data_IF_899478798251
#
_entry.id   IF_899478798251
#
_cell.length_a   1.000
_cell.length_b   1.000
_cell.length_c   1.000
_cell.angle_alpha   90.00
_cell.angle_beta   90.00
_cell.angle_gamma   90.00
#
_symmetry.space_group_name_H-M   'P 1'
#
loop_
_entity.id
_entity.type
_entity.pdbx_description
1 polymer ?
#
# COMPACT_ATOMS: atom_id res chain seq x y z
N UNK A 1 -6.52 10.47 10.04
CA UNK A 1 -6.10 9.16 8.94
C UNK A 1 -6.02 8.22 9.47
N UNK A 2 -5.18 7.87 10.29
CA UNK A 2 -5.58 6.64 11.01
C UNK A 2 -6.97 5.76 11.43
N UNK A 3 -7.81 6.96 11.98
CA UNK A 3 -8.99 6.43 12.25
C UNK A 3 -9.63 6.05 11.00
N UNK A 4 -9.39 6.50 9.26
CA UNK A 4 -10.51 5.91 8.78
C UNK A 4 -9.54 5.00 8.32
N UNK A 5 -8.48 4.70 8.00
CA UNK A 5 -7.93 3.82 7.58
C UNK A 5 -8.55 2.40 8.25
N UNK A 6 -8.11 2.69 9.67
CA UNK A 6 -8.63 1.28 10.58
C UNK A 6 -9.73 1.01 10.31
N UNK A 7 -10.69 2.04 10.06
CA UNK A 7 -12.59 1.32 9.65
C UNK A 7 -12.56 0.88 8.31
N UNK A 8 -11.76 1.02 7.10
CA UNK A 8 -11.62 0.72 6.31
C UNK A 8 -11.55 -0.65 6.15
N UNK A 9 -10.23 -1.11 6.96
CA UNK A 9 -9.94 -2.76 6.63
C UNK A 9 -10.49 -3.30 7.56
N UNK A 10 -10.80 -2.77 8.45
CA UNK A 10 -11.81 -3.38 9.78
C UNK A 10 -12.75 -4.11 8.64
N UNK A 11 -13.14 -3.16 7.97
CA UNK A 11 -14.75 -3.76 7.21
C UNK A 11 -14.61 -4.80 6.73
N UNK A 12 -13.13 -4.65 5.88
CA UNK A 12 -12.48 -5.60 4.79
C UNK A 12 -12.19 -7.06 5.62
N UNK A 13 -11.57 -6.86 6.63
CA UNK A 13 -10.83 -7.60 7.64
C UNK A 13 -12.43 -8.97 8.00
N UNK A 14 -13.41 -8.35 8.36
CA UNK A 14 -15.08 -8.54 8.97
C UNK A 14 -15.52 -9.46 7.56
N UNK A 15 -15.37 -8.14 6.40
CA UNK A 15 -15.90 -9.13 5.17
C UNK A 15 -15.29 -10.82 4.80
N UNK A 16 -14.22 -10.81 5.16
CA UNK A 16 -13.24 -12.11 5.06
C UNK A 16 -12.32 -11.72 4.48
N UNK A 17 -11.88 -10.61 4.12
CA UNK A 17 -10.47 -10.14 3.17
C UNK A 17 -9.42 -10.58 4.05
N UNK A 18 -8.82 -11.00 3.41
CA UNK A 18 -7.27 -11.80 4.32
C UNK A 18 -6.04 -10.74 3.50
N UNK A 19 -5.93 -10.77 2.37
CA UNK A 19 -4.30 -10.53 1.83
C UNK A 19 -4.36 -9.02 1.58
N UNK A 20 -3.52 -8.45 2.71
CA UNK A 20 -3.29 -6.64 2.27
C UNK A 20 -1.73 -6.37 1.56
N UNK A 21 -1.58 -5.58 0.41
CA UNK A 21 -0.62 -5.56 0.09
C UNK A 21 0.17 -4.15 0.41
N UNK A 22 1.21 -3.67 0.46
CA UNK A 22 1.51 -2.59 0.26
C UNK A 22 3.05 -2.40 -0.24
N UNK A 23 3.19 -1.22 -0.64
CA UNK A 23 4.60 -0.87 -1.57
C UNK A 23 5.70 -0.69 -0.54
N UNK A 24 5.73 0.07 0.92
CA UNK A 24 6.70 0.03 1.85
C UNK A 24 7.39 1.19 1.49
N UNK A 25 6.32 2.40 0.73
CA UNK A 25 7.25 3.89 0.87
C UNK A 25 6.70 4.22 1.88
N UNK A 26 7.13 5.15 2.34
CA UNK A 26 7.34 6.30 3.59
C UNK A 26 6.36 7.33 3.52
N UNK A 27 5.23 7.05 4.55
CA UNK A 27 3.89 8.42 4.47
C UNK A 27 3.01 7.21 4.60
N UNK A 28 1.78 6.94 2.95
CA UNK A 28 0.70 6.41 3.79
C UNK A 28 0.46 4.91 3.45
N UNK A 29 1.71 4.48 3.11
CA UNK A 29 2.30 3.01 3.20
C UNK A 29 2.72 2.75 4.27
N UNK A 30 2.92 3.25 4.91
CA UNK A 30 4.15 2.50 6.42
C UNK A 30 2.48 3.15 7.34
N UNK A 31 1.64 3.80 7.11
CA UNK A 31 0.72 3.91 7.91
C UNK A 31 -0.46 2.97 7.95
N UNK A 32 -0.56 2.11 6.49
CA UNK A 32 -1.76 1.21 6.20
C UNK A 32 -0.83 -0.60 6.60
N UNK A 33 0.59 -0.03 6.73
CA UNK A 33 1.32 -1.23 7.25
C UNK A 33 1.11 -1.71 8.45
N UNK A 34 0.92 -0.48 9.43
CA UNK A 34 0.83 -0.42 10.61
C UNK A 34 -0.61 -1.34 11.25
N UNK A 35 -1.86 -0.28 10.35
CA UNK A 35 -3.15 -0.55 10.84
C UNK A 35 -3.32 -2.23 10.35
N UNK A 36 -2.53 -2.95 9.48
CA UNK A 36 -2.61 -4.35 9.35
C UNK A 36 -2.01 -4.69 10.07
N UNK A 37 -1.00 -4.94 10.60
CA UNK A 37 0.06 -5.11 12.24
C UNK A 37 -1.25 -4.94 12.81
N UNK A 38 -1.62 -4.39 13.11
CA UNK A 38 -2.67 -3.53 14.31
C UNK A 38 -3.68 -4.49 14.47
N UNK A 39 -4.51 -4.74 13.44
CA UNK A 39 -5.65 -5.38 13.16
C UNK A 39 -5.40 -6.36 12.95
N UNK A 40 -4.37 -6.87 12.67
CA UNK A 40 -3.77 -9.17 12.59
C UNK A 40 -3.76 -9.19 13.95
N UNK A 41 -3.82 -8.73 15.29
CA UNK A 41 -4.16 -9.18 16.58
C UNK A 41 -5.27 -9.58 16.62
N UNK A 42 -6.80 -8.92 16.43
CA UNK A 42 -8.00 -9.00 16.38
C UNK A 42 -8.25 -9.77 15.28
N UNK A 43 -7.72 -10.05 14.29
CA UNK A 43 -8.20 -10.77 12.84
C UNK A 43 -7.24 -11.35 12.75
N UNK A 44 -6.54 -12.63 13.45
CA UNK A 44 -5.59 -13.48 13.55
C UNK A 44 -5.32 -13.84 11.47
N UNK A 45 -5.83 -14.20 11.04
CA UNK A 45 -6.32 -14.58 9.58
C UNK A 45 -5.72 -13.46 8.63
N UNK A 46 -5.63 -12.50 8.72
CA UNK A 46 -5.44 -11.63 7.92
C UNK A 46 -3.78 -11.75 7.57
N UNK A 47 -3.12 -11.05 6.47
CA UNK A 47 -2.03 -11.61 6.17
C UNK A 47 -1.81 -10.02 5.57
N UNK A 48 0.02 -9.51 5.71
CA UNK A 48 0.62 -8.22 4.96
C UNK A 48 1.88 -8.88 4.26
N UNK A 49 1.18 -8.55 2.92
CA UNK A 49 2.36 -8.84 2.13
C UNK A 49 3.15 -7.69 1.38
N UNK A 50 4.57 -7.11 1.23
CA UNK A 50 4.83 -6.05 0.89
C UNK A 50 5.70 -6.70 -0.53
N UNK A 51 5.37 -5.51 -1.38
CA UNK A 51 5.86 -5.58 -2.75
C UNK A 51 6.64 -4.28 -2.81
N UNK A 52 7.82 -4.43 -2.59
CA UNK A 52 8.98 -3.84 -2.25
C UNK A 52 9.24 -3.19 -3.86
N UNK A 53 10.01 -2.24 -4.12
CA UNK A 53 10.63 -1.22 -5.56
C UNK A 53 12.17 -2.55 -5.75
N UNK A 54 12.97 -2.26 -4.32
CA UNK A 54 13.99 -3.41 -4.48
C UNK A 54 14.49 -3.45 -3.03
N UNK A 55 15.92 -4.30 -3.09
CA UNK A 55 16.45 -4.22 -1.56
C UNK A 55 17.14 -2.94 -1.05
N UNK A 56 17.20 -3.01 0.25
CA UNK A 56 17.89 -1.55 0.68
C UNK A 56 17.15 -0.52 0.09
N UNK A 57 15.75 -0.32 -0.29
CA UNK A 57 15.37 1.00 -0.54
C UNK A 57 15.54 2.20 0.31
N UNK A 58 15.49 1.78 1.76
CA UNK A 58 15.38 2.39 2.96
C UNK A 58 17.04 3.41 3.03
N UNK A 59 18.19 3.11 2.31
CA UNK A 59 19.22 3.07 2.61
C UNK A 59 19.60 4.51 2.91
N UNK A 60 18.91 5.05 2.33
CA UNK A 60 19.38 6.59 2.74
C UNK A 60 18.20 7.55 3.62
N UNK A 61 17.22 6.77 3.86
CA UNK A 61 16.29 7.24 4.92
C UNK A 61 16.66 7.96 6.55
N UNK A 62 16.19 8.88 6.52
CA UNK A 62 16.22 8.85 8.40
C UNK A 62 16.23 7.83 9.12
N UNK A 63 17.18 7.77 10.08
CA UNK A 63 17.37 6.85 10.82
C UNK A 63 16.15 6.53 11.46
N UNK A 64 15.39 7.09 11.66
CA UNK A 64 13.54 7.21 12.35
C UNK A 64 12.79 6.02 11.48
N UNK A 65 12.57 6.71 10.59
CA UNK A 65 12.00 5.75 9.10
C UNK A 65 12.39 4.82 9.31
N UNK A 66 13.71 4.72 8.82
CA UNK A 66 14.51 3.22 8.75
C UNK A 66 14.26 2.06 9.38
N UNK A 67 14.13 2.61 10.51
CA UNK A 67 13.83 1.63 11.78
C UNK A 67 12.78 1.07 12.10
N UNK A 68 11.44 2.01 11.52
CA UNK A 68 10.30 1.90 11.42
C UNK A 68 9.91 0.57 10.28
N UNK A 69 10.65 1.21 8.99
CA UNK A 69 10.84 0.16 8.15
C UNK A 69 10.81 -1.33 8.19
N UNK A 70 12.47 -1.64 9.04
CA UNK A 70 13.22 -2.50 9.30
C UNK A 70 11.53 -3.18 10.61
N UNK A 71 11.13 -3.01 11.36
CA UNK A 71 10.44 -3.14 11.79
C UNK A 71 9.40 -4.09 10.82
N UNK A 72 8.40 -3.48 10.37
CA UNK A 72 7.35 -3.41 9.80
C UNK A 72 7.53 -4.99 8.71
N UNK A 73 8.43 -4.82 8.10
CA UNK A 73 9.44 -5.88 7.74
C UNK A 73 9.74 -7.08 7.92
N UNK A 74 10.47 -6.88 9.52
CA UNK A 74 10.50 -8.48 10.55
C UNK A 74 8.86 -8.74 10.41
N UNK A 75 7.69 -7.70 10.48
CA UNK A 75 6.60 -8.16 11.09
C UNK A 75 5.58 -9.02 9.94
N UNK A 76 6.22 -8.33 8.71
CA UNK A 76 5.13 -8.86 7.72
C UNK A 76 5.41 -10.56 6.80
N UNK A 77 3.89 -10.56 6.51
CA UNK A 77 3.97 -11.99 6.21
C UNK A 77 4.57 -12.86 5.07
N UNK A 78 4.70 -11.87 4.24
CA UNK A 78 5.57 -12.28 3.00
C UNK A 78 6.20 -10.77 2.57
N UNK A 79 7.49 -11.27 2.02
CA UNK A 79 7.98 -9.54 1.15
C UNK A 79 8.67 -9.92 0.02
N UNK A 80 8.12 -9.54 -1.34
CA UNK A 80 8.41 -9.12 -2.50
C UNK A 80 8.82 -8.07 -3.01
N UNK A 81 10.68 -8.50 -3.70
CA UNK A 81 11.31 -7.55 -4.38
C UNK A 81 11.38 -7.69 -5.79
N UNK A 82 10.78 -6.53 -6.53
CA UNK A 82 10.88 -6.53 -7.93
C UNK A 82 11.59 -6.62 -8.68
N UNK A 83 12.72 -6.06 -8.13
CA UNK A 83 14.03 -5.58 -8.52
C UNK A 83 15.08 -6.37 -6.88
N UNK A 84 16.32 -6.69 -7.50
CA UNK A 84 17.41 -6.76 -6.67
C UNK A 84 18.10 -5.56 -6.19
N UNK A 85 18.23 -4.33 -6.96
CA UNK A 85 18.93 -2.90 -6.67
C UNK A 85 17.81 -2.11 -7.70
N UNK A 86 18.19 -0.65 -6.96
CA UNK A 86 17.46 0.22 -7.72
C UNK A 86 17.63 0.45 -8.98
N UNK A 87 16.72 0.77 -9.76
CA UNK A 87 16.64 0.54 -11.21
C UNK A 87 15.83 1.61 -11.79
N UNK A 88 16.15 2.47 -12.73
CA UNK A 88 14.93 3.61 -13.09
C UNK A 88 13.55 2.82 -13.62
N UNK A 89 12.50 3.48 -13.09
CA UNK A 89 11.26 2.92 -13.56
C UNK A 89 11.01 1.56 -12.42
N UNK A 90 11.81 1.04 -11.20
CA UNK A 90 11.19 0.31 -10.03
C UNK A 90 10.42 0.61 -9.16
N UNK A 91 9.87 1.78 -9.39
CA UNK A 91 8.89 2.25 -8.33
C UNK A 91 7.82 1.64 -9.29
N UNK A 92 7.44 2.24 -10.11
CA UNK A 92 6.35 1.88 -11.26
C UNK A 92 6.11 0.61 -11.50
N UNK A 93 7.02 -0.08 -11.45
CA UNK A 93 7.42 -1.91 -11.76
C UNK A 93 6.40 -2.64 -10.42
N UNK A 94 7.26 -1.84 -9.37
CA UNK A 94 6.46 -2.42 -7.85
C UNK A 94 4.71 -1.60 -7.84
N UNK A 95 4.59 -0.48 -8.52
CA UNK A 95 3.03 0.29 -7.88
C UNK A 95 2.52 -1.22 -9.11
N UNK A 96 2.89 -1.29 -10.98
CA UNK A 96 1.90 -2.04 -11.23
C UNK A 96 1.60 -3.48 -10.81
N UNK A 97 2.88 -4.27 -10.19
CA UNK A 97 2.52 -5.24 -9.07
C UNK A 97 1.62 -5.43 -8.14
N UNK A 98 1.30 -4.51 -7.78
CA UNK A 98 0.21 -4.29 -6.42
C UNK A 98 -0.65 -4.50 -7.13
N UNK A 99 -0.94 -3.82 -8.17
CA UNK A 99 -2.44 -3.67 -8.86
C UNK A 99 -3.13 -5.22 -9.21
N UNK A 100 -1.81 -5.51 -9.89
CA UNK A 100 -1.80 -6.93 -10.25
C UNK A 100 -2.50 -7.67 -9.46
N UNK A 101 -1.80 -7.95 -8.42
CA UNK A 101 -2.04 -8.76 -7.16
C UNK A 101 -3.34 -8.61 -6.20
N UNK A 102 -4.33 -7.37 -6.99
CA UNK A 102 -5.21 -7.21 -5.73
C UNK A 102 -6.39 -6.68 -6.72
N UNK A 103 -7.67 -7.01 -5.95
CA UNK A 103 -8.67 -6.52 -6.51
C UNK A 103 -9.40 -5.15 -6.04
N UNK A 104 -8.97 -4.47 -4.88
CA UNK A 104 -9.27 -3.43 -4.34
C UNK A 104 -8.39 -2.80 -4.19
N UNK A 105 -8.41 -1.50 -4.55
CA UNK A 105 -7.11 -0.10 -4.06
C UNK A 105 -7.82 0.79 -3.64
N UNK A 106 -6.78 0.77 -2.27
CA UNK A 106 -7.08 2.05 -1.31
C UNK A 106 -6.13 2.87 -1.02
N UNK A 107 -6.35 3.83 -0.96
CA UNK A 107 -5.77 5.28 -1.94
C UNK A 107 -5.58 6.50 -1.19
N UNK A 108 -4.88 7.24 -0.38
CA UNK A 108 -4.85 8.71 -0.49
C UNK A 108 -4.35 10.14 -1.58
N UNK A 109 -5.27 10.14 -2.19
CA UNK A 109 -5.08 10.64 -3.83
C UNK A 109 -5.58 11.91 -3.32
N UNK A 110 -4.64 13.05 -3.18
CA UNK A 110 -4.99 14.50 -3.32
C UNK A 110 -4.65 15.30 -3.73
N UNK A 111 -3.88 14.92 -4.75
CA UNK A 111 -3.17 15.38 -6.15
C UNK A 111 -3.60 14.67 -7.97
N UNK A 112 -3.82 15.59 -8.66
CA UNK A 112 -4.27 14.94 -9.38
C UNK A 112 -2.86 14.44 -10.52
N UNK A 113 -1.77 14.24 -9.91
CA UNK A 113 -0.49 14.19 -10.72
C UNK A 113 0.38 13.36 -9.98
N UNK A 114 1.56 12.98 -9.94
CA UNK A 114 2.23 11.92 -9.10
C UNK A 114 2.10 10.11 -9.12
N UNK A 115 3.01 9.94 -8.18
CA UNK A 115 3.02 8.16 -8.40
C UNK A 115 1.67 7.68 -7.81
N UNK A 116 0.96 8.04 -6.62
CA UNK A 116 0.11 8.08 -6.52
C UNK A 116 -1.26 8.26 -7.09
N UNK A 117 -1.54 9.07 -7.86
CA UNK A 117 -2.20 9.52 -9.24
C UNK A 117 -2.08 8.26 -10.40
N UNK A 118 -0.81 8.37 -10.83
CA UNK A 118 -0.86 6.83 -12.08
C UNK A 118 -1.02 5.26 -11.36
N UNK A 119 -0.82 5.54 -10.31
CA UNK A 119 -1.10 4.14 -9.70
C UNK A 119 -2.84 3.64 -9.62
N UNK A 120 -3.14 5.05 -8.78
CA UNK A 120 -4.99 5.10 -8.51
C UNK A 120 -5.36 4.69 -10.38
N UNK A 121 -4.59 5.52 -11.49
CA UNK A 121 -5.68 5.29 -12.42
C UNK A 121 -5.29 4.16 -13.50
N UNK A 122 -4.33 3.23 -13.35
CA UNK A 122 -3.79 2.09 -13.26
C UNK A 122 -4.68 0.68 -13.23
N UNK A 123 -4.62 1.00 -11.39
CA UNK A 123 -5.80 0.27 -10.95
C UNK A 123 -7.28 0.37 -10.97
N UNK A 124 -8.04 1.70 -11.88
CA UNK A 124 -9.44 1.96 -11.94
C UNK A 124 -9.40 1.27 -13.79
N UNK A 125 -8.57 1.30 -14.32
CA UNK A 125 -8.17 0.86 -15.87
C UNK A 125 -8.10 -0.51 -15.91
N UNK A 126 -7.25 -1.36 -14.71
CA UNK A 126 -7.49 -2.87 -14.60
C UNK A 126 -8.99 -3.44 -14.16
N UNK A 127 -9.76 -2.25 -14.04
CA UNK A 127 -11.06 -3.22 -12.96
C UNK A 127 -10.97 -2.83 -11.50
N UNK A 128 -10.03 -2.22 -11.12
CA UNK A 128 -9.93 -2.42 -9.82
C UNK A 128 -11.33 -1.61 -8.84
N UNK A 129 -11.59 -1.78 -7.24
CA UNK A 129 -12.45 -1.30 -7.08
C UNK A 129 -11.37 0.18 -6.28
N UNK A 130 -12.17 1.87 -6.17
CA UNK A 130 -10.73 2.16 -5.77
C UNK A 130 -11.70 2.81 -4.62
N UNK A 131 -10.70 3.30 -4.06
CA UNK A 131 -11.42 3.24 -2.32
C UNK A 131 -10.70 4.60 -2.20
N UNK A 132 -10.59 5.96 -2.41
CA UNK A 132 -9.85 6.99 -1.92
C UNK A 132 -10.56 7.50 -0.59
N UNK A 133 -9.17 7.62 0.25
CA UNK A 133 -10.17 8.18 2.50
C UNK A 133 -9.40 9.44 2.25
N UNK A 134 -8.83 10.22 1.20
CA UNK A 134 -8.30 11.55 1.11
C UNK A 134 -9.76 12.51 0.96
N UNK A 135 -9.95 11.82 0.29
CA UNK A 135 -11.53 12.61 -0.70
C UNK A 135 -11.34 14.07 -0.62
N UNK A 136 -11.59 14.07 -1.97
CA UNK A 136 -11.55 15.82 -2.56
C UNK A 136 -12.19 15.52 -3.66
N UNK A 137 -13.25 16.27 -2.89
CA UNK A 137 -14.30 16.01 -4.84
C UNK A 137 -13.65 16.94 -6.44
N UNK A 138 -12.45 17.40 -6.15
CA UNK A 138 -11.97 17.90 -7.20
C UNK A 138 -10.81 17.02 -7.87
N UNK A 139 -11.14 15.86 -7.59
CA UNK A 139 -10.54 14.46 -7.84
C UNK A 139 -10.67 12.93 -7.41
N UNK A 140 -11.77 13.08 -8.17
CA UNK A 140 -12.87 11.90 -8.22
C UNK A 140 -12.09 10.79 -9.60
N UNK A 141 -12.18 9.46 -9.12
CA UNK A 141 -12.29 8.49 -9.83
C UNK A 141 -12.73 7.49 -10.03
N UNK A 142 -13.06 7.82 -11.25
CA UNK A 142 -14.70 7.02 -12.59
C UNK A 142 -13.88 5.56 -12.66
N UNK A 143 -14.62 4.70 -11.87
CA UNK A 143 -14.56 2.85 -12.39
C UNK A 143 -14.52 2.75 -13.57
N UNK A 144 -13.39 2.33 -14.12
CA UNK A 144 -13.87 1.69 -15.80
C UNK A 144 -14.21 0.34 -15.93
#
# INVERSE_FOLDING_TARGET
MRQKLQAVIREFAIAGIRTYCAGGAMGFDTLAEQVVLELKKEFPQIRLVLVLPCRQQEKYWPARDKAVYQNILRQADEVIYVSEEYTRGCMHKRNRRLVEMSTICVTNLSKPTGGTAYTAAYAAKKGLSIINIAWNPSFVIEKQ
#
